data_IF_456097104622
#
_entry.id   IF_456097104622
#
_cell.length_a   1.000
_cell.length_b   1.000
_cell.length_c   1.000
_cell.angle_alpha   90.00
_cell.angle_beta   90.00
_cell.angle_gamma   90.00
#
_symmetry.space_group_name_H-M   'P 1'
#
loop_
_entity.id
_entity.type
_entity.pdbx_description
1 polymer ?
#
# COMPACT_ATOMS: atom_id res chain seq x y z
N UNK A 1 6.94 2.22 19.56
CA UNK A 1 7.91 3.18 19.33
C UNK A 1 8.67 3.32 20.15
N UNK A 2 10.12 2.50 20.49
CA UNK A 2 11.12 3.06 21.66
C UNK A 2 11.77 4.17 21.38
N UNK A 3 10.93 4.84 22.34
CA UNK A 3 11.21 6.65 22.78
C UNK A 3 12.59 6.12 23.52
N UNK A 4 13.32 6.28 23.50
CA UNK A 4 14.76 7.01 24.05
C UNK A 4 14.77 7.71 24.90
N UNK A 5 13.72 8.22 25.91
CA UNK A 5 14.09 9.16 26.84
C UNK A 5 15.01 9.57 27.81
N UNK A 6 16.14 8.61 27.90
CA UNK A 6 17.51 8.97 28.18
C UNK A 6 18.48 9.75 27.68
N UNK A 7 18.21 9.11 26.12
CA UNK A 7 19.06 9.73 24.85
C UNK A 7 18.44 11.29 24.71
N UNK A 8 17.40 11.57 24.81
CA UNK A 8 16.81 12.92 24.15
C UNK A 8 17.08 13.95 25.80
N UNK A 9 16.78 13.40 27.13
CA UNK A 9 17.20 14.36 28.05
C UNK A 9 19.31 14.41 27.58
N UNK A 10 19.54 13.86 27.69
CA UNK A 10 21.47 13.72 27.26
C UNK A 10 21.73 14.99 26.20
N UNK A 11 20.87 14.47 24.90
CA UNK A 11 20.85 15.32 23.74
C UNK A 11 20.77 16.28 24.17
N UNK A 12 19.13 16.97 24.92
CA UNK A 12 19.03 18.41 25.07
C UNK A 12 20.11 18.95 26.36
N UNK A 13 20.42 18.70 27.03
CA UNK A 13 21.47 18.98 28.06
C UNK A 13 22.59 19.41 27.40
N UNK A 14 23.12 18.62 26.96
CA UNK A 14 24.56 19.10 25.84
C UNK A 14 23.61 20.10 24.90
N UNK A 15 22.99 20.10 24.07
CA UNK A 15 22.76 21.58 23.42
C UNK A 15 22.79 23.04 24.59
N UNK A 16 22.01 23.11 25.71
CA UNK A 16 21.77 23.34 26.50
C UNK A 16 23.23 24.22 27.10
N UNK A 17 24.01 23.21 27.03
CA UNK A 17 25.50 23.57 27.69
C UNK A 17 26.58 24.12 26.49
N UNK A 18 26.12 24.17 25.15
CA UNK A 18 26.90 24.65 24.43
C UNK A 18 26.10 25.89 24.16
N UNK A 19 24.81 26.34 24.15
CA UNK A 19 24.50 27.40 24.17
C UNK A 19 24.69 28.59 25.65
N UNK A 20 24.83 27.95 26.88
CA UNK A 20 26.18 28.41 27.75
C UNK A 20 27.46 29.21 27.40
N UNK A 21 27.95 28.20 27.04
CA UNK A 21 29.08 28.50 25.96
C UNK A 21 29.10 29.81 25.26
N UNK A 22 28.47 29.93 24.11
CA UNK A 22 28.21 30.71 22.92
C UNK A 22 27.82 31.96 23.71
N UNK A 23 26.96 31.57 24.84
CA UNK A 23 26.54 33.31 25.46
C UNK A 23 27.41 33.77 26.09
N UNK A 24 28.22 32.91 26.49
CA UNK A 24 29.60 33.19 27.71
C UNK A 24 30.33 34.54 26.40
N UNK A 25 30.79 33.12 26.06
CA UNK A 25 32.13 33.59 24.78
C UNK A 25 31.73 35.13 24.24
N UNK A 26 30.31 35.17 23.66
CA UNK A 26 29.57 36.45 23.17
C UNK A 26 29.54 37.78 24.19
N UNK A 27 29.38 37.58 25.17
CA UNK A 27 29.03 37.92 26.38
C UNK A 27 30.57 39.38 26.30
N UNK A 28 31.39 38.13 27.21
CA UNK A 28 32.94 38.62 27.10
C UNK A 28 33.24 39.28 25.96
N UNK A 29 32.96 38.50 24.61
CA UNK A 29 33.81 39.30 23.86
C UNK A 29 33.46 40.43 23.71
N UNK A 30 32.08 40.82 23.58
CA UNK A 30 31.09 42.15 23.38
C UNK A 30 31.48 43.28 25.12
N UNK A 31 31.54 43.00 25.91
CA UNK A 31 32.02 44.14 26.91
C UNK A 31 33.38 44.22 26.56
N UNK A 32 34.55 42.90 26.38
CA UNK A 32 35.99 43.22 25.60
C UNK A 32 36.15 44.35 24.68
N UNK A 33 35.47 44.20 23.84
CA UNK A 33 35.10 45.07 22.68
C UNK A 33 34.63 46.30 22.79
N UNK A 34 33.74 46.69 23.55
CA UNK A 34 32.94 48.17 24.12
C UNK A 34 34.22 48.73 24.88
N UNK A 35 34.93 48.11 25.75
CA UNK A 35 35.96 48.98 26.85
C UNK A 35 36.69 50.18 25.64
N UNK A 36 37.27 49.20 24.73
CA UNK A 36 37.83 49.91 23.88
C UNK A 36 37.56 51.06 23.00
N UNK A 37 36.09 51.35 23.34
CA UNK A 37 35.69 52.63 22.43
C UNK A 37 35.65 53.84 23.74
N UNK A 38 36.35 55.19 22.71
CA UNK A 38 35.72 56.31 23.29
C UNK A 38 34.42 56.75 23.79
N UNK A 39 34.26 56.76 23.25
CA UNK A 39 32.33 57.40 23.10
C UNK A 39 31.33 56.81 24.24
N UNK A 40 31.41 57.42 25.45
CA UNK A 40 30.69 56.98 26.51
C UNK A 40 29.23 55.98 26.72
N UNK A 41 28.48 56.49 25.47
CA UNK A 41 26.93 56.08 25.28
C UNK A 41 27.34 54.61 24.60
N UNK A 42 28.01 54.84 23.44
CA UNK A 42 28.33 53.46 22.69
C UNK A 42 29.06 52.24 22.97
N UNK A 43 30.18 52.92 24.33
CA UNK A 43 30.66 51.97 25.59
C UNK A 43 29.49 51.69 26.09
N UNK A 44 28.43 52.05 26.99
CA UNK A 44 27.50 51.58 28.02
C UNK A 44 26.41 50.58 27.02
N UNK A 45 26.21 51.14 26.15
CA UNK A 45 25.11 49.86 25.44
C UNK A 45 26.37 48.41 25.16
N UNK A 46 27.70 48.87 24.54
CA UNK A 46 27.54 47.36 24.39
C UNK A 46 27.92 46.65 25.16
N UNK A 47 28.85 47.49 26.85
CA UNK A 47 28.91 46.67 28.07
C UNK A 47 27.37 46.01 28.54
N UNK A 48 26.23 47.14 28.14
CA UNK A 48 24.78 46.35 28.53
C UNK A 48 24.57 45.23 28.09
N UNK A 49 24.70 45.23 26.72
CA UNK A 49 24.28 44.15 25.95
C UNK A 49 25.31 42.94 26.34
N UNK A 50 26.40 43.25 26.42
CA UNK A 50 27.01 41.97 26.92
C UNK A 50 26.97 41.38 28.29
N UNK A 51 26.54 42.23 29.45
CA UNK A 51 25.85 41.55 30.35
C UNK A 51 24.23 40.53 30.41
N UNK A 52 23.67 41.10 29.21
CA UNK A 52 22.58 40.41 29.36
C UNK A 52 22.94 39.20 28.93
N UNK A 53 24.02 39.23 27.82
CA UNK A 53 24.19 37.90 27.16
C UNK A 53 24.73 37.05 28.61
N UNK A 54 25.69 37.65 29.46
CA UNK A 54 26.07 37.07 30.43
C UNK A 54 24.53 36.58 31.67
N UNK A 55 24.18 37.35 31.53
CA UNK A 55 22.99 37.33 32.47
C UNK A 55 21.77 35.73 32.23
N UNK A 56 21.37 35.50 30.57
CA UNK A 56 21.34 35.25 29.57
C UNK A 56 21.97 33.08 29.92
N UNK A 57 23.31 33.53 30.06
CA UNK A 57 23.84 32.37 30.14
C UNK A 57 23.93 31.66 31.40
N UNK A 58 23.75 32.45 32.47
CA UNK A 58 23.15 31.92 34.15
C UNK A 58 21.84 31.57 34.17
N UNK A 59 20.55 31.92 33.21
CA UNK A 59 19.27 31.30 33.38
C UNK A 59 19.54 29.68 32.55
N UNK A 60 20.02 29.90 31.58
CA UNK A 60 20.28 28.91 30.36
C UNK A 60 21.07 27.57 31.21
N UNK A 61 21.78 28.20 32.39
CA UNK A 61 22.85 27.10 32.84
C UNK A 61 22.06 26.13 33.79
N UNK A 62 21.17 27.46 34.75
CA UNK A 62 20.19 27.06 35.47
C UNK A 62 18.56 26.10 34.78
N UNK A 63 18.57 26.53 34.08
CA UNK A 63 17.94 25.14 32.98
C UNK A 63 17.90 24.23 32.86
N UNK A 64 19.55 24.04 32.08
CA UNK A 64 19.98 23.03 31.88
C UNK A 64 20.40 22.08 33.20
N UNK A 65 20.47 22.34 34.63
CA UNK A 65 20.60 21.69 35.36
C UNK A 65 18.61 21.27 35.63
N UNK A 66 18.13 21.85 35.63
CA UNK A 66 16.63 21.36 36.04
C UNK A 66 16.77 20.19 35.13
N UNK A 67 17.01 20.39 33.59
CA UNK A 67 16.44 19.67 32.73
C UNK A 67 16.81 18.13 33.64
N UNK A 68 18.68 18.20 33.17
CA UNK A 68 18.89 17.14 33.85
C UNK A 68 19.00 16.32 35.37
N UNK A 69 17.79 17.20 36.26
CA UNK A 69 17.86 16.67 37.14
C UNK A 69 16.23 16.03 37.30
N UNK A 70 15.16 16.84 36.80
CA UNK A 70 14.04 16.51 36.81
C UNK A 70 13.29 16.09 34.98
N UNK A 71 13.95 16.23 33.97
CA UNK A 71 13.19 15.80 32.69
C UNK A 71 12.99 14.18 32.88
N UNK A 72 14.27 13.27 33.11
CA UNK A 72 13.80 12.20 33.54
C UNK A 72 12.57 11.49 34.11
N UNK A 73 12.55 11.55 35.19
CA UNK A 73 11.30 11.55 36.18
C UNK A 73 9.81 11.74 35.71
N UNK A 74 9.58 13.13 35.07
CA UNK A 74 8.35 13.94 34.61
C UNK A 74 8.69 12.67 33.07
N UNK A 75 9.27 12.54 32.46
CA UNK A 75 8.79 12.15 31.35
C UNK A 75 8.60 10.57 31.35
N UNK A 76 8.94 10.06 32.18
CA UNK A 76 8.18 8.37 32.49
C UNK A 76 6.76 8.93 33.20
N UNK A 77 6.59 9.90 34.09
CA UNK A 77 4.88 9.44 34.36
C UNK A 77 3.89 9.78 33.37
N UNK A 78 4.56 10.66 32.26
CA UNK A 78 3.50 10.42 30.99
C UNK A 78 3.77 9.43 29.74
N UNK A 79 4.95 9.04 29.78
CA UNK A 79 5.05 7.72 29.10
C UNK A 79 6.23 6.57 29.70
N UNK A 80 4.78 5.57 30.10
CA UNK A 80 5.59 4.77 31.20
C UNK A 80 6.42 3.23 30.49
N UNK A 81 7.33 2.79 31.12
CA UNK A 81 8.44 1.94 30.59
C UNK A 81 7.13 0.75 30.20
N UNK A 82 7.12 -0.02 29.04
CA UNK A 82 6.32 -0.84 28.89
C UNK A 82 6.98 -2.16 29.45
N UNK A 83 5.83 -2.85 30.10
CA UNK A 83 6.26 -3.77 30.98
C UNK A 83 6.97 -4.98 30.39
N UNK A 84 8.27 -4.83 30.90
CA UNK A 84 9.37 -5.95 30.33
C UNK A 84 8.81 -7.46 30.74
N UNK A 85 8.13 -8.32 29.93
CA UNK A 85 7.55 -9.41 30.69
C UNK A 85 8.90 -10.55 30.82
N UNK A 86 8.62 -10.71 32.17
CA UNK A 86 9.36 -11.48 33.16
C UNK A 86 9.19 -13.25 33.11
N UNK A 87 9.97 -13.48 32.10
CA UNK A 87 10.11 -14.89 32.26
C UNK A 87 10.52 -15.43 33.85
N UNK A 88 9.85 -15.33 34.78
CA UNK A 88 10.28 -16.62 35.64
C UNK A 88 9.84 -17.99 35.77
N UNK A 89 10.31 -18.52 35.24
CA UNK A 89 9.62 -20.33 35.92
C UNK A 89 10.23 -20.45 37.35
N UNK A 90 8.39 -20.93 38.01
CA UNK A 90 8.64 -20.90 39.31
C UNK A 90 8.26 -22.84 39.32
N UNK A 91 9.65 -22.97 39.58
CA UNK A 91 9.52 -24.65 39.48
C UNK A 91 9.73 -24.91 41.12
N UNK A 92 8.08 -25.16 41.09
CA UNK A 92 7.74 -26.36 41.98
C UNK A 92 8.16 -27.74 42.20
N UNK A 93 8.63 -27.60 43.22
CA UNK A 93 9.22 -29.43 43.08
C UNK A 93 8.79 -29.56 44.36
N UNK A 94 7.86 -30.67 45.16
CA UNK A 94 7.37 -31.18 46.04
C UNK A 94 6.40 -32.74 45.73
N UNK A 95 7.23 -33.39 45.11
CA UNK A 95 6.47 -35.09 45.38
C UNK A 95 6.91 -35.89 46.51
N UNK A 96 6.22 -36.19 47.50
CA UNK A 96 6.28 -36.78 48.78
C UNK A 96 6.79 -38.32 48.16
N UNK A 97 8.03 -38.84 48.32
CA UNK A 97 7.97 -40.30 48.17
C UNK A 97 7.18 -41.52 48.37
N UNK A 98 6.66 -42.00 47.87
CA UNK A 98 6.38 -43.37 48.03
C UNK A 98 6.37 -44.55 47.18
N UNK A 99 7.05 -45.92 47.57
CA UNK A 99 7.29 -46.73 46.99
C UNK A 99 6.37 -47.86 46.64
N UNK A 100 6.44 -47.46 45.01
CA UNK A 100 5.93 -49.10 43.92
C UNK A 100 6.47 -48.14 42.48
N UNK A 101 7.40 -49.42 42.00
CA UNK A 101 7.86 -48.37 40.80
C UNK A 101 6.78 -49.59 39.51
N UNK A 102 5.86 -48.80 39.52
CA UNK A 102 5.03 -48.70 37.99
C UNK A 102 5.85 -47.53 37.30
N UNK A 103 6.34 -48.51 36.16
CA UNK A 103 6.63 -47.44 34.77
C UNK A 103 5.70 -46.86 34.03
N UNK A 104 5.45 -45.72 34.57
CA UNK A 104 4.84 -44.93 33.91
C UNK A 104 5.85 -43.47 33.03
N UNK A 105 5.36 -43.83 31.65
CA UNK A 105 5.64 -43.31 30.66
C UNK A 105 6.04 -41.68 31.21
N UNK A 106 6.82 -41.08 30.91
CA UNK A 106 6.88 -39.71 31.46
C UNK A 106 6.18 -38.66 30.59
N UNK A 107 5.22 -38.29 31.11
CA UNK A 107 4.46 -36.97 30.18
C UNK A 107 6.02 -36.73 29.20
N UNK A 108 5.51 -36.95 27.67
CA UNK A 108 6.41 -35.98 26.71
C UNK A 108 5.32 -34.71 26.82
N UNK A 109 6.36 -33.83 27.11
CA UNK A 109 6.61 -32.18 27.51
C UNK A 109 5.95 -32.32 25.42
N UNK A 110 4.59 -31.52 25.27
CA UNK A 110 4.09 -31.69 24.10
C UNK A 110 4.35 -30.02 24.27
N UNK A 111 5.66 -29.66 23.85
CA UNK A 111 5.85 -28.32 23.35
C UNK A 111 4.51 -27.98 22.73
N UNK A 112 3.74 -26.95 23.36
CA UNK A 112 2.60 -26.40 22.54
C UNK A 112 3.26 -25.43 21.31
N UNK A 113 3.57 -25.87 20.34
CA UNK A 113 3.96 -24.95 19.35
C UNK A 113 3.40 -23.39 19.49
N UNK A 114 4.01 -22.38 20.50
CA UNK A 114 3.40 -20.97 20.36
C UNK A 114 4.00 -20.32 19.22
N UNK A 115 4.92 -20.90 18.59
CA UNK A 115 5.34 -19.74 17.65
C UNK A 115 3.73 -20.80 16.28
N UNK A 116 2.74 -19.58 16.08
CA UNK A 116 2.02 -19.90 15.24
C UNK A 116 3.14 -19.87 13.68
N UNK A 117 3.28 -21.40 12.89
CA UNK A 117 4.56 -21.40 12.18
C UNK A 117 4.33 -20.18 11.11
N UNK A 118 5.46 -19.80 11.03
CA UNK A 118 5.65 -18.71 9.94
C UNK A 118 5.69 -19.53 8.35
N UNK A 119 4.85 -18.62 7.15
CA UNK A 119 5.11 -19.21 6.39
C UNK A 119 6.49 -19.54 5.84
N UNK A 120 6.54 -20.69 4.79
CA UNK A 120 7.43 -20.68 4.01
C UNK A 120 7.25 -21.11 2.94
N UNK A 121 8.46 -19.89 2.03
CA UNK A 121 8.14 -20.53 0.06
C UNK A 121 8.28 -21.84 -0.08
N UNK A 122 6.92 -22.36 -1.17
CA UNK A 122 7.15 -23.52 -1.49
C UNK A 122 8.37 -23.84 -2.14
N UNK A 123 8.76 -25.16 -2.22
CA UNK A 123 10.16 -25.20 -2.99
C UNK A 123 9.92 -24.69 -4.24
N UNK A 124 8.90 -25.65 -4.92
CA UNK A 124 8.49 -25.24 -6.48
C UNK A 124 8.89 -23.41 -6.77
N UNK A 125 8.47 -22.56 -6.03
CA UNK A 125 8.48 -21.46 -6.49
C UNK A 125 9.50 -20.86 -6.01
N UNK A 126 10.30 -21.10 -4.51
CA UNK A 126 11.76 -21.16 -4.53
C UNK A 126 13.18 -21.35 -5.74
N UNK A 127 12.70 -22.36 -6.27
CA UNK A 127 13.24 -23.04 -7.55
C UNK A 127 13.28 -22.29 -8.41
N UNK A 128 12.36 -21.71 -8.75
CA UNK A 128 12.62 -20.35 -9.85
C UNK A 128 13.15 -18.86 -9.53
N UNK A 129 13.69 -19.10 -8.38
CA UNK A 129 14.66 -17.73 -8.42
C UNK A 129 16.05 -17.80 -8.79
N UNK A 130 15.89 -17.10 -10.00
CA UNK A 130 17.29 -17.00 -10.55
C UNK A 130 17.89 -15.93 -10.24
N UNK A 131 17.91 -15.45 -9.55
CA UNK A 131 18.60 -13.75 -9.88
C UNK A 131 20.21 -14.24 -8.65
N UNK A 132 21.09 -13.49 -8.78
CA UNK A 132 22.13 -13.45 -8.17
C UNK A 132 22.33 -12.82 -7.32
N UNK A 133 21.68 -11.45 -6.82
CA UNK A 133 21.56 -10.54 -6.23
C UNK A 133 20.81 -10.97 -5.02
N UNK A 134 21.47 -11.10 -3.88
CA UNK A 134 20.97 -11.34 -2.59
C UNK A 134 19.86 -10.26 -2.08
N UNK A 135 18.80 -10.67 -2.20
CA UNK A 135 18.28 -9.54 -1.28
C UNK A 135 18.03 -9.10 0.01
N UNK A 136 18.15 -7.63 0.35
CA UNK A 136 17.66 -6.86 1.53
C UNK A 136 17.59 -7.86 2.97
N UNK A 137 17.51 -8.27 4.02
CA UNK A 137 16.75 -8.87 4.82
C UNK A 137 15.97 -7.78 6.01
N UNK A 138 17.08 -6.79 5.93
CA UNK A 138 16.15 -5.92 6.51
C UNK A 138 14.57 -5.41 5.68
N UNK A 139 14.90 -5.97 4.84
CA UNK A 139 13.43 -5.27 3.66
C UNK A 139 12.16 -5.26 4.88
N UNK A 140 11.43 -4.18 4.85
CA UNK A 140 10.00 -4.22 5.65
C UNK A 140 8.93 -3.83 4.86
N UNK A 141 7.74 -4.41 5.00
CA UNK A 141 6.22 -4.44 4.52
C UNK A 141 5.63 -3.89 5.47
N UNK A 142 4.33 -3.11 5.24
CA UNK A 142 3.57 -2.93 6.06
C UNK A 142 2.21 -4.04 5.86
N UNK A 143 1.20 -4.02 6.45
CA UNK A 143 0.41 -4.87 6.57
C UNK A 143 -0.29 -4.79 5.32
N UNK A 144 -0.58 -5.82 4.58
CA UNK A 144 -1.14 -6.01 2.89
C UNK A 144 -2.95 -6.23 3.41
N UNK A 145 -3.00 -4.62 2.44
CA UNK A 145 -4.70 -4.44 2.28
C UNK A 145 -5.22 -4.78 0.99
N UNK A 146 -6.22 -5.18 1.30
CA UNK A 146 -7.01 -6.20 -0.12
C UNK A 146 -8.16 -5.32 -0.63
N UNK A 147 -8.15 -5.07 -1.81
CA UNK A 147 -9.33 -4.28 -2.27
C UNK A 147 -9.61 -4.62 -3.86
N UNK A 148 -11.02 -4.21 -4.31
CA UNK A 148 -11.32 -4.19 -5.60
C UNK A 148 -10.64 -3.34 -6.55
N UNK A 149 -10.17 -2.08 -6.22
CA UNK A 149 -9.49 -0.98 -7.07
C UNK A 149 -8.50 -0.40 -6.08
N UNK A 150 -7.36 0.07 -7.45
CA UNK A 150 -6.46 1.06 -6.50
C UNK A 150 -6.18 2.02 -7.30
N UNK A 151 -5.78 2.91 -6.53
CA UNK A 151 -5.92 4.33 -7.31
C UNK A 151 -4.78 4.74 -8.32
N UNK A 152 -3.82 5.82 -8.84
CA UNK A 152 -3.01 5.83 -9.61
C UNK A 152 -2.05 5.94 -8.82
N UNK A 153 -1.61 5.89 -7.46
CA UNK A 153 -0.79 5.89 -6.30
C UNK A 153 -0.19 4.93 -5.80
N UNK A 154 -1.29 3.60 -6.03
CA UNK A 154 -1.21 2.52 -5.40
C UNK A 154 -1.54 2.45 -4.39
N UNK A 155 -2.66 3.22 -4.10
CA UNK A 155 -3.63 2.82 -2.91
C UNK A 155 -4.65 2.34 -3.00
N UNK A 156 -5.18 1.68 -2.19
CA UNK A 156 -6.65 0.78 -2.19
C UNK A 156 -7.92 2.22 -1.99
N UNK A 157 -8.99 1.83 -3.33
CA UNK A 157 -9.87 2.28 -3.03
C UNK A 157 -11.09 1.67 -2.54
N UNK A 158 -11.70 2.09 -1.58
CA UNK A 158 -12.53 1.09 -0.23
C UNK A 158 -12.16 -0.11 -0.16
N UNK A 159 -10.76 -0.37 1.27
CA UNK A 159 -10.56 -1.85 1.16
C UNK A 159 -11.39 -2.40 2.12
N UNK A 160 -11.24 -3.50 1.55
CA UNK A 160 -12.78 -4.71 2.48
C UNK A 160 -11.70 -5.66 3.03
N UNK A 161 -12.36 -6.60 3.62
CA UNK A 161 -11.93 -7.83 4.49
C UNK A 161 -12.92 -8.41 4.12
N UNK A 162 -13.40 -8.44 3.36
CA UNK A 162 -15.04 -9.45 3.09
C UNK A 162 -15.44 -9.15 1.58
N UNK A 163 -15.39 -10.19 0.70
CA UNK A 163 -15.47 -10.38 -0.72
C UNK A 163 -16.43 -11.15 -1.35
N UNK A 164 -17.80 -10.62 -1.63
CA UNK A 164 -18.78 -11.15 -2.29
C UNK A 164 -18.75 -11.87 -3.61
N UNK A 165 -18.61 -13.27 -3.46
CA UNK A 165 -18.77 -13.72 -4.80
C UNK A 165 -19.85 -13.10 -6.01
N UNK A 166 -19.71 -12.97 -7.00
CA UNK A 166 -18.57 -13.08 -8.08
C UNK A 166 -17.23 -12.35 -7.50
N UNK A 167 -16.03 -12.38 -7.80
CA UNK A 167 -15.62 -11.31 -6.65
C UNK A 167 -14.93 -10.83 -7.83
N UNK A 168 -13.95 -11.53 -8.96
CA UNK A 168 -13.42 -11.02 -10.34
C UNK A 168 -11.66 -10.69 -9.23
N UNK A 169 -11.43 -9.42 -9.92
CA UNK A 169 -10.05 -9.22 -10.00
C UNK A 169 -10.01 -8.51 -8.73
N UNK A 170 -8.61 -8.90 -7.81
CA UNK A 170 -8.43 -8.47 -6.31
C UNK A 170 -6.85 -7.33 -6.61
N UNK A 171 -6.93 -6.66 -5.82
CA UNK A 171 -5.53 -6.19 -5.49
C UNK A 171 -4.94 -6.01 -4.04
N UNK A 172 -4.29 -6.23 -3.72
CA UNK A 172 -3.38 -6.48 -2.65
C UNK A 172 -2.13 -5.56 -2.44
N UNK A 173 -2.56 -4.41 -1.68
CA UNK A 173 -1.32 -2.86 -1.63
C UNK A 173 -0.52 -3.36 -0.53
N UNK A 174 0.56 -2.61 -0.72
CA UNK A 174 1.12 -2.63 0.87
C UNK A 174 2.51 -1.42 0.70
N UNK A 175 3.08 -0.97 1.59
CA UNK A 175 3.87 -0.29 1.72
C UNK A 175 5.59 -0.51 2.01
N UNK A 176 6.40 -0.67 1.33
CA UNK A 176 7.71 -1.12 1.61
C UNK A 176 8.81 -0.40 1.95
N UNK A 177 9.87 -0.61 2.56
CA UNK A 177 11.45 0.42 2.67
C UNK A 177 11.96 -0.72 2.88
N UNK A 178 13.45 -0.07 2.73
CA UNK A 178 14.36 -0.67 2.36
C UNK A 178 14.76 -1.55 1.55
N UNK A 179 14.53 -2.33 0.64
CA UNK A 179 13.88 -3.26 -0.65
C UNK A 179 15.25 -2.55 -1.73
N UNK A 180 16.05 -4.11 -1.73
CA UNK A 180 16.95 -3.68 -3.02
C UNK A 180 16.60 -3.58 -4.53
N UNK A 181 16.91 -2.81 -5.35
CA UNK A 181 16.34 -3.34 -6.55
C UNK A 181 17.43 -4.72 -7.23
N UNK A 182 16.91 -5.26 -8.24
CA UNK A 182 16.90 -6.33 -8.48
C UNK A 182 16.75 -7.70 -7.52
N UNK A 183 16.66 -7.38 -6.20
CA UNK A 183 16.58 -8.68 -5.21
C UNK A 183 15.42 -9.00 -5.81
N UNK A 184 15.14 -10.68 -5.68
CA UNK A 184 13.86 -11.20 -5.94
C UNK A 184 12.82 -11.17 -4.95
N UNK A 185 11.66 -10.47 -5.39
CA UNK A 185 10.65 -10.70 -3.59
C UNK A 185 9.64 -11.52 -4.40
N UNK A 186 8.89 -12.53 -3.69
CA UNK A 186 7.34 -13.11 -4.21
C UNK A 186 6.24 -12.53 -3.54
N UNK A 187 5.00 -13.00 -3.89
CA UNK A 187 3.97 -13.08 -3.80
C UNK A 187 2.99 -14.25 -3.92
N UNK A 188 2.25 -14.60 -2.51
CA UNK A 188 1.34 -15.42 -2.92
C UNK A 188 -0.26 -15.11 -2.44
N UNK A 189 -1.13 -15.59 -3.04
CA UNK A 189 -2.88 -15.45 -2.90
C UNK A 189 -2.93 -16.94 -2.29
N UNK A 190 -3.00 -17.46 -1.10
CA UNK A 190 -3.31 -19.02 -0.41
C UNK A 190 -4.54 -19.01 0.01
N UNK A 191 -5.45 -20.11 -0.19
CA UNK A 191 -6.52 -20.11 0.68
C UNK A 191 -6.21 -21.13 1.35
N UNK A 192 -6.99 -20.86 2.47
CA UNK A 192 -6.33 -21.46 4.23
C UNK A 192 -7.21 -22.53 4.48
N UNK A 193 -8.22 -23.01 3.25
CA UNK A 193 -8.76 -24.56 3.92
C UNK A 193 -8.45 -25.83 3.11
N UNK A 194 -7.43 -25.24 1.98
CA UNK A 194 -6.89 -26.33 1.48
C UNK A 194 -5.40 -26.21 1.08
N UNK A 195 -5.06 -24.89 1.53
CA UNK A 195 -3.36 -24.35 1.24
C UNK A 195 -3.52 -24.18 -0.06
N UNK A 196 -4.46 -24.21 -1.00
CA UNK A 196 -4.00 -23.69 -1.99
C UNK A 196 -3.55 -22.46 -2.83
N UNK A 197 -2.67 -22.48 -3.54
CA UNK A 197 -1.93 -21.13 -3.98
C UNK A 197 -3.22 -20.67 -5.22
N UNK A 198 -3.87 -19.47 -5.33
CA UNK A 198 -4.67 -19.37 -6.87
C UNK A 198 -3.76 -18.56 -7.45
N UNK A 199 -3.14 -17.67 -6.93
CA UNK A 199 -1.93 -17.11 -7.58
C UNK A 199 -1.05 -16.58 -6.90
N UNK A 200 0.36 -16.49 -8.10
CA UNK A 200 1.47 -16.31 -7.80
C UNK A 200 2.44 -14.99 -8.48
N UNK A 201 3.09 -14.66 -7.54
CA UNK A 201 4.15 -14.05 -8.41
C UNK A 201 5.59 -13.50 -8.01
N UNK A 202 6.10 -14.21 -9.15
CA UNK A 202 8.06 -14.43 -8.35
C UNK A 202 8.71 -13.30 -9.10
N UNK A 203 9.36 -12.45 -9.36
CA UNK A 203 10.36 -11.73 -9.99
C UNK A 203 11.55 -10.78 -9.46
N UNK A 204 12.33 -10.31 -10.04
CA UNK A 204 13.40 -9.55 -9.43
C UNK A 204 12.45 -7.97 -9.21
N UNK A 205 12.56 -7.22 -8.27
CA UNK A 205 12.03 -5.80 -7.73
C UNK A 205 12.92 -5.04 -8.44
N UNK A 206 11.78 -4.53 -9.23
CA UNK A 206 12.30 -3.23 -10.02
C UNK A 206 11.98 -1.87 -9.48
N UNK A 207 11.16 -1.62 -8.31
CA UNK A 207 11.03 -0.45 -7.50
C UNK A 207 12.11 0.03 -7.13
N UNK A 208 11.59 0.97 -6.12
CA UNK A 208 12.62 1.83 -5.73
C UNK A 208 13.05 1.56 -4.12
N UNK A 209 13.89 1.64 -3.02
CA UNK A 209 14.12 1.35 -2.24
C UNK A 209 12.71 1.85 -1.08
N UNK A 210 11.95 2.54 -1.61
CA UNK A 210 11.10 2.45 -0.15
C UNK A 210 9.55 3.30 -1.09
N UNK A 211 8.79 3.16 -1.28
CA UNK A 211 7.62 3.32 -1.60
C UNK A 211 5.82 2.67 -1.40
N UNK A 212 5.15 2.40 -2.18
CA UNK A 212 3.86 1.93 -2.31
C UNK A 212 4.11 0.80 -3.52
N UNK A 213 3.25 -0.30 -3.53
CA UNK A 213 4.07 -1.04 -4.21
C UNK A 213 2.01 -2.13 -4.29
N UNK A 214 1.63 -2.80 -5.19
CA UNK A 214 0.90 -3.90 -5.20
C UNK A 214 0.97 -5.17 -5.82
N UNK A 215 0.32 -6.32 -5.66
CA UNK A 215 -0.26 -7.56 -6.49
C UNK A 215 -1.43 -7.56 -6.79
N UNK A 216 -1.59 -8.53 -8.01
CA UNK A 216 -2.83 -8.63 -8.70
C UNK A 216 -2.99 -9.73 -8.51
N UNK A 217 -4.14 -10.24 -8.76
CA UNK A 217 -5.11 -12.12 -8.42
C UNK A 217 -6.05 -12.11 -9.05
N UNK A 218 -6.20 -12.60 -10.29
CA UNK A 218 -7.87 -12.69 -11.06
C UNK A 218 -7.86 -14.33 -11.47
N UNK A 219 -7.68 -15.15 -10.41
CA UNK A 219 -8.16 -16.47 -11.31
C UNK A 219 -9.70 -16.28 -11.66
N UNK A 220 -9.87 -17.71 -12.11
CA UNK A 220 -11.48 -18.10 -12.82
C UNK A 220 -12.60 -18.10 -11.51
N UNK A 221 -13.78 -17.26 -11.99
CA UNK A 221 -14.99 -16.97 -11.06
C UNK A 221 -15.53 -18.33 -10.06
N UNK A 222 -14.97 -19.44 -10.51
CA UNK A 222 -15.19 -20.59 -10.12
C UNK A 222 -14.27 -21.38 -8.56
N UNK A 223 -13.06 -20.55 -8.89
CA UNK A 223 -12.35 -20.79 -7.87
C UNK A 223 -12.00 -19.69 -6.75
N UNK A 224 -12.72 -18.83 -6.93
CA UNK A 224 -12.55 -18.12 -5.14
C UNK A 224 -14.24 -18.96 -5.05
N UNK A 225 -13.86 -19.87 -4.47
CA UNK A 225 -14.50 -20.93 -3.16
C UNK A 225 -14.87 -19.75 -1.98
N UNK A 226 -15.70 -20.05 -1.23
CA UNK A 226 -16.02 -19.70 0.38
C UNK A 226 -15.19 -19.95 1.25
N UNK A 227 -14.42 -18.86 2.09
CA UNK A 227 -13.42 -18.94 2.70
C UNK A 227 -12.44 -18.41 2.80
N UNK A 228 -11.88 -18.51 3.86
CA UNK A 228 -10.29 -17.71 4.48
C UNK A 228 -9.23 -17.41 3.24
N UNK A 229 -9.05 -16.54 3.27
CA UNK A 229 -8.01 -16.29 2.52
C UNK A 229 -6.62 -15.51 2.68
N UNK A 230 -5.17 -16.12 2.47
CA UNK A 230 -3.89 -15.33 2.75
C UNK A 230 -3.20 -14.88 1.76
N UNK A 231 -2.66 -13.68 1.64
CA UNK A 231 -1.57 -12.90 0.31
C UNK A 231 -0.55 -12.84 1.70
N UNK A 232 0.41 -13.40 1.13
CA UNK A 232 2.04 -13.43 1.68
C UNK A 232 2.81 -13.56 0.94
N UNK A 233 3.81 -12.25 1.24
CA UNK A 233 4.94 -11.68 1.05
C UNK A 233 6.14 -12.15 1.63
N UNK A 234 7.31 -12.46 0.22
CA UNK A 234 8.34 -12.96 0.63
C UNK A 234 9.61 -12.27 0.09
N UNK A 235 10.50 -12.04 0.56
CA UNK A 235 11.70 -11.42 -0.18
C UNK A 235 13.11 -12.28 -0.39
N UNK A 236 13.23 -13.15 -1.31
CA UNK A 236 13.83 -13.95 -1.25
C UNK A 236 13.00 -15.43 -0.84
N UNK A 237 13.71 -16.10 0.20
CA UNK A 237 13.39 -17.28 0.84
C UNK A 237 12.54 -16.64 2.29
N UNK A 238 12.64 -14.94 3.19
CA UNK A 238 12.21 -14.31 3.87
C UNK A 238 11.12 -14.50 3.73
N UNK A 239 9.84 -14.81 4.95
CA UNK A 239 8.40 -14.22 4.91
C UNK A 239 8.39 -12.94 5.77
N UNK A 240 7.70 -11.70 4.86
CA UNK A 240 8.13 -10.13 5.73
C UNK A 240 6.49 -9.89 6.20
N UNK A 241 5.60 -10.38 5.23
CA UNK A 241 4.04 -9.46 5.69
C UNK A 241 2.84 -10.40 4.94
N UNK A 242 1.56 -10.12 5.91
CA UNK A 242 0.67 -10.89 5.37
C UNK A 242 -0.52 -9.79 5.00
N UNK A 243 -1.21 -10.17 4.49
CA UNK A 243 -2.70 -9.84 4.80
C UNK A 243 -4.05 -10.69 4.79
N UNK A 244 -5.06 -10.86 5.36
CA UNK A 244 -6.46 -11.80 5.30
C UNK A 244 -7.53 -11.11 4.48
N UNK A 245 -8.14 -11.64 4.15
CA UNK A 245 -9.84 -11.71 3.99
C UNK A 245 -10.49 -12.69 3.48
N UNK A 246 -12.12 -12.81 3.71
CA UNK A 246 -12.63 -13.95 3.63
C UNK A 246 -13.29 -13.69 2.21
N UNK A 247 -13.65 -14.69 1.67
CA UNK A 247 -15.16 -14.68 0.38
C UNK A 247 -15.85 -15.61 0.96
N UNK A 248 -17.02 -14.70 0.40
CA UNK A 248 -18.82 -15.12 1.15
C UNK A 248 -19.58 -15.42 -0.34
N UNK A 249 -20.23 -16.11 -0.06
CA UNK A 249 -21.33 -16.81 -1.48
C UNK A 249 -20.89 -17.79 -1.94
N UNK A 250 -21.84 -18.27 -2.76
CA UNK A 250 -21.24 -19.63 -3.92
C UNK A 250 -20.66 -18.42 -5.35
N UNK A 251 -19.63 -19.39 -5.88
CA UNK A 251 -19.53 -18.96 -6.99
C UNK A 251 -20.03 -19.11 -8.16
N UNK A 252 -20.43 -18.37 -9.02
CA UNK A 252 -21.01 -18.40 -10.58
C UNK A 252 -21.00 -19.84 -10.78
N UNK A 253 -21.88 -20.71 -11.07
CA UNK A 253 -21.41 -22.16 -11.66
C UNK A 253 -21.58 -21.81 -13.23
N UNK A 254 -20.16 -22.24 -13.85
CA UNK A 254 -19.78 -22.02 -15.18
C UNK A 254 -21.02 -22.55 -16.06
N UNK A 255 -21.71 -21.31 -16.12
CA UNK A 255 -22.85 -21.59 -17.73
C UNK A 255 -22.37 -22.24 -18.54
N UNK A 256 -22.72 -23.56 -18.90
CA UNK A 256 -21.97 -24.11 -20.37
C UNK A 256 -23.01 -22.97 -21.37
N UNK A 257 -21.60 -22.89 -22.58
CA UNK A 257 -21.86 -22.31 -23.80
C UNK A 257 -22.44 -23.27 -24.53
N UNK A 258 -23.55 -22.79 -24.85
CA UNK A 258 -23.98 -23.93 -26.02
C UNK A 258 -23.10 -24.05 -27.12
N UNK A 259 -22.13 -25.02 -27.32
CA UNK A 259 -21.99 -25.10 -28.97
C UNK A 259 -22.62 -24.72 -30.11
N UNK A 260 -22.00 -23.48 -30.97
CA UNK A 260 -23.05 -23.29 -32.26
C UNK A 260 -22.97 -24.92 -32.94
N UNK A 261 -24.09 -25.01 -32.83
CA UNK A 261 -24.91 -26.18 -33.50
C UNK A 261 -24.76 -25.41 -35.03
N UNK A 262 -24.34 -26.91 -36.02
CA UNK A 262 -24.15 -26.62 -37.43
C UNK A 262 -25.14 -26.38 -38.37
N UNK A 263 -25.52 -25.51 -38.25
CA UNK A 263 -26.86 -24.70 -39.33
C UNK A 263 -26.74 -26.26 -40.38
N UNK A 264 -27.93 -26.64 -40.57
CA UNK A 264 -27.94 -27.42 -42.03
C UNK A 264 -28.08 -26.57 -43.08
N UNK A 265 -27.34 -26.68 -43.82
CA UNK A 265 -27.32 -26.21 -45.37
C UNK A 265 -28.89 -25.96 -45.96
N UNK A 266 -29.52 -25.02 -46.56
CA UNK A 266 -30.74 -25.74 -47.62
C UNK A 266 -30.61 -26.57 -48.98
N UNK A 267 -30.95 -27.72 -48.65
CA UNK A 267 -31.18 -27.85 -50.38
C UNK A 267 -32.04 -27.37 -51.51
N UNK A 268 -31.59 -27.36 -52.63
CA UNK A 268 -32.18 -26.78 -53.47
C UNK A 268 -33.23 -27.40 -54.12
N UNK A 269 -34.95 -27.36 -54.06
CA UNK A 269 -35.54 -28.22 -54.91
C UNK A 269 -35.87 -27.44 -55.78
N UNK A 270 -35.97 -28.01 -57.38
CA UNK A 270 -36.69 -27.36 -58.47
C UNK A 270 -37.80 -27.45 -58.57
N UNK A 271 -38.29 -26.34 -59.21
CA UNK A 271 -39.83 -25.81 -58.94
C UNK A 271 -40.40 -25.99 -60.29
N UNK A 272 -40.29 -27.35 -61.15
CA UNK A 272 -41.63 -26.75 -62.70
C UNK A 272 -42.42 -27.02 -62.54
N UNK A 273 -43.37 -25.80 -63.28
CA UNK A 273 -44.89 -25.82 -63.28
C UNK A 273 -45.41 -25.24 -64.80
N UNK A 274 -46.38 -25.58 -65.26
CA UNK A 274 -46.41 -25.18 -67.32
C UNK A 274 -47.18 -23.83 -67.52
N UNK A 275 -47.50 -23.64 -68.52
CA UNK A 275 -48.20 -22.74 -69.42
C UNK A 275 -49.48 -23.52 -69.50
N UNK A 276 -50.65 -22.34 -69.54
CA UNK A 276 -51.11 -22.01 -70.48
C UNK A 276 -51.92 -20.21 -70.73
N UNK A 277 -51.80 -19.61 -72.00
CA UNK A 277 -52.32 -19.59 -72.90
C UNK A 277 -53.50 -18.30 -72.54
N UNK A 278 -53.29 -17.44 -73.65
CA UNK A 278 -53.90 -16.16 -73.90
C UNK A 278 -55.10 -15.79 -74.00
N UNK A 279 -55.92 -14.57 -73.62
CA UNK A 279 -56.60 -13.87 -74.61
C UNK A 279 -57.07 -12.14 -73.97
N UNK A 280 -56.39 -11.97 -75.01
CA UNK A 280 -56.37 -10.27 -75.34
C UNK A 280 -57.71 -9.45 -75.49
N UNK A 281 -57.26 -8.42 -74.28
CA UNK A 281 -58.46 -7.32 -74.41
C UNK A 281 -57.29 -5.93 -74.40
N UNK A 282 -56.94 -5.09 -74.75
CA UNK A 282 -55.84 -4.09 -75.18
C UNK A 282 -56.43 -2.38 -74.83
N UNK A 283 -55.92 -1.74 -74.28
CA UNK A 283 -55.86 -0.32 -74.32
C UNK A 283 -54.78 0.04 -73.26
N UNK A 284 -53.37 0.55 -74.31
CA UNK A 284 -52.65 1.10 -74.17
C UNK A 284 -52.33 2.24 -73.06
N UNK A 285 -51.75 2.56 -72.42
CA UNK A 285 -50.15 3.65 -72.60
C UNK A 285 -49.29 4.04 -71.76
N UNK A 286 -48.14 3.32 -71.84
CA UNK A 286 -47.05 3.37 -71.60
C UNK A 286 -46.43 4.22 -69.91
N UNK A 287 -45.78 3.21 -69.16
CA UNK A 287 -44.69 3.57 -68.80
C UNK A 287 -43.68 4.59 -68.79
N UNK A 288 -42.77 4.45 -68.20
CA UNK A 288 -42.00 3.61 -66.11
C UNK A 288 -41.37 4.77 -65.43
N UNK A 289 -41.20 4.53 -64.39
CA UNK A 289 -39.79 4.29 -63.78
C UNK A 289 -39.65 4.13 -62.17
N UNK A 290 -39.46 2.72 -61.49
CA UNK A 290 -38.72 2.19 -60.40
C UNK A 290 -38.56 3.48 -59.31
N UNK A 291 -38.79 2.91 -57.71
CA UNK A 291 -38.10 2.19 -57.16
C UNK A 291 -39.24 1.78 -55.91
N UNK A 292 -39.01 0.13 -55.55
CA UNK A 292 -39.32 -0.50 -54.09
C UNK A 292 -38.54 0.23 -53.49
N UNK A 293 -39.29 -0.24 -51.71
CA UNK A 293 -38.52 -0.94 -50.64
C UNK A 293 -39.27 -1.45 -49.50
N UNK A 294 -40.14 -1.97 -49.53
CA UNK A 294 -39.73 -3.03 -48.44
C UNK A 294 -40.74 -2.31 -46.87
N UNK A 295 -41.65 -3.00 -46.42
CA UNK A 295 -42.29 -2.95 -44.95
C UNK A 295 -41.96 -3.72 -44.47
N UNK A 296 -40.78 -3.82 -43.17
CA UNK A 296 -41.25 -4.46 -42.24
C UNK A 296 -40.86 -3.40 -41.19
N UNK A 297 -41.70 -3.57 -40.41
CA UNK A 297 -41.89 -3.49 -38.69
C UNK A 297 -40.75 -4.72 -37.74
N UNK A 298 -39.92 -3.49 -37.01
CA UNK A 298 -39.87 -4.66 -35.81
C UNK A 298 -39.60 -3.73 -34.87
N UNK A 299 -40.41 -4.43 -33.36
CA UNK A 299 -40.27 -4.55 -32.73
C UNK A 299 -39.42 -3.31 -31.62
N UNK A 300 -40.26 -2.29 -31.29
CA UNK A 300 -39.62 -1.37 -29.93
C UNK A 300 -39.17 -2.05 -28.82
N UNK A 301 -37.40 -2.11 -28.78
CA UNK A 301 -36.47 -2.58 -27.61
C UNK A 301 -36.45 -1.40 -27.32
N UNK A 302 -36.93 -0.85 -25.61
CA UNK A 302 -36.08 0.26 -24.47
C UNK A 302 -34.27 -0.35 -24.52
N UNK A 303 -33.85 0.60 -25.26
CA UNK A 303 -32.42 0.43 -24.23
C UNK A 303 -32.34 2.05 -24.37
N UNK A 304 -31.99 2.49 -22.85
CA UNK A 304 -31.41 4.11 -23.11
C UNK A 304 -29.84 3.99 -23.15
N UNK A 305 -29.98 4.73 -24.43
CA UNK A 305 -28.05 5.33 -24.57
C UNK A 305 -28.22 6.66 -24.05
N UNK A 306 -27.73 6.76 -22.85
CA UNK A 306 -26.74 8.38 -22.52
C UNK A 306 -25.48 8.44 -23.30
N UNK A 307 -26.48 9.80 -23.93
CA UNK A 307 -25.25 10.51 -25.05
C UNK A 307 -25.24 11.47 -24.83
N UNK A 308 -23.66 11.50 -24.40
CA UNK A 308 -22.68 13.00 -23.47
C UNK A 308 -22.52 13.75 -24.35
N UNK A 309 -23.55 14.34 -24.40
CA UNK A 309 -23.16 15.96 -25.31
C UNK A 309 -21.80 16.68 -25.31
N UNK A 310 -20.85 16.76 -25.76
CA UNK A 310 -19.45 17.91 -24.91
C UNK A 310 -20.31 18.86 -25.49
N UNK A 311 -20.50 19.85 -24.16
CA UNK A 311 -20.44 21.14 -24.48
C UNK A 311 -19.38 21.70 -24.69
N UNK A 312 -19.21 22.66 -25.76
CA UNK A 312 -18.17 23.79 -26.41
C UNK A 312 -18.01 24.69 -25.75
N UNK A 313 -17.84 24.50 -24.49
CA UNK A 313 -17.42 25.59 -23.71
C UNK A 313 -16.13 26.86 -24.46
N UNK A 314 -16.85 27.86 -24.84
CA UNK A 314 -15.73 29.15 -24.98
C UNK A 314 -15.20 30.00 -24.28
N UNK A 315 -14.03 29.43 -23.77
CA UNK A 315 -12.57 29.83 -23.10
C UNK A 315 -12.27 31.40 -23.34
N UNK A 316 -12.64 32.49 -23.16
CA UNK A 316 -11.69 34.05 -23.59
C UNK A 316 -10.41 33.78 -23.31
N UNK A 317 -10.22 34.33 -24.26
CA UNK A 317 -8.74 34.44 -24.60
C UNK A 317 -7.45 35.66 -23.60
N UNK A 318 -6.85 34.93 -23.17
CA UNK A 318 -5.80 35.44 -22.36
C UNK A 318 -5.03 36.88 -22.80
N UNK A 319 -5.51 37.77 -21.92
CA UNK A 319 -4.97 39.27 -22.32
C UNK A 319 -3.05 38.69 -22.05
N UNK A 320 -2.80 39.34 -23.66
CA UNK A 320 -0.90 39.61 -23.37
C UNK A 320 -0.60 40.72 -22.20
N UNK A 321 0.25 40.02 -21.57
CA UNK A 321 0.95 40.52 -20.65
C UNK A 321 2.20 41.25 -20.86
N UNK A 322 2.76 42.20 -21.21
CA UNK A 322 3.85 43.27 -20.55
C UNK A 322 5.19 42.19 -21.21
N UNK A 323 6.10 42.82 -22.28
CA UNK A 323 7.60 42.33 -22.20
C UNK A 323 8.34 43.10 -21.23
N UNK A 324 9.88 42.34 -20.95
CA UNK A 324 10.70 42.69 -20.24
C UNK A 324 11.63 44.22 -20.52
N UNK A 325 11.33 45.11 -20.04
CA UNK A 325 11.99 45.92 -19.86
C UNK A 325 13.94 45.97 -20.08
N UNK A 326 14.50 46.39 -21.21
CA UNK A 326 16.26 46.05 -21.37
C UNK A 326 16.49 46.76 -20.10
N UNK A 327 18.02 46.47 -19.20
CA UNK A 327 18.86 46.77 -18.25
C UNK A 327 19.97 47.30 -18.97
N UNK A 328 19.95 48.66 -18.69
CA UNK A 328 21.47 48.83 -19.69
C UNK A 328 23.11 48.76 -18.79
N UNK A 329 23.48 48.69 -19.62
CA UNK A 329 25.09 48.21 -19.01
C UNK A 329 25.76 49.46 -18.36
N UNK A 330 26.61 49.14 -17.87
CA UNK A 330 27.76 50.58 -17.12
C UNK A 330 28.67 49.75 -15.90
#
# INVERSE_FOLDING_TARGET
MNLDIRTAVQTTFLLLLLGVLISIFTGVRTIQSGKRLLYFRKRREMVSRGWRFIFTAVLLGGFAFAVNRYAEPVAYQIFPPSPTITLTPTITLTPTISLTPTITLTPTLTETPLESPTPILPDAIAAQIETTITPNPEAVFSRVVIAKQIDKDFQPVNPQTEFQNPVGKLYATFSYDKMTTGGQWSVLWVRMTDNKILCFLTEPWTGSTGGYGYSECEPPAGEWLPGDYEVQIFVGLQWKSFGRFTVVGEPPTPTATATPSRTPSPTPTASGTPTPTFTRTITLTLTPTQTRTVTLTPTASRTPTITMTPTVTRTPRPTDTRWPTYTPVR
#
